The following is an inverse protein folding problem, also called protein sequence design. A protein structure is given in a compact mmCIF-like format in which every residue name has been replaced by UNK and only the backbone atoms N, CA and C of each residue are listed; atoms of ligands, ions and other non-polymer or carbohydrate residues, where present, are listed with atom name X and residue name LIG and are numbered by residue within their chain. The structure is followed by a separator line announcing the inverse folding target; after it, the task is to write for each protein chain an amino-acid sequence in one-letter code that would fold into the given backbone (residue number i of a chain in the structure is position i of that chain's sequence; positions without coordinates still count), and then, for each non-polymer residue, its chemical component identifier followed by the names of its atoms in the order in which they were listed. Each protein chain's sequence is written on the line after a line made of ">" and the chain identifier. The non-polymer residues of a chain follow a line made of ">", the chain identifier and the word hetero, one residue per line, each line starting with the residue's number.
data_IF_417248841164
#
_entry.id   IF_417248841164
#
_cell.length_a   1.000
_cell.length_b   1.000
_cell.length_c   1.000
_cell.angle_alpha   90.00
_cell.angle_beta   90.00
_cell.angle_gamma   90.00
#
_symmetry.space_group_name_H-M   'P 1'
#
loop_
_entity.id
_entity.type
_entity.pdbx_description
1 polymer ?
#
# COMPACT_ATOMS: atom_id res chain seq x y z
N UNK A 1 13.16 -16.43 -3.09
CA UNK A 1 11.72 -16.52 -3.62
C UNK A 1 11.50 -14.85 -3.89
N UNK A 2 11.05 -14.38 -4.92
CA UNK A 2 11.05 -13.06 -5.05
C UNK A 2 9.94 -12.51 -5.14
N UNK A 3 9.65 -11.37 -4.24
CA UNK A 3 7.80 -11.33 -4.12
C UNK A 3 7.96 -9.79 -4.69
N UNK A 4 6.42 -9.90 -5.53
CA UNK A 4 6.46 -8.65 -5.65
C UNK A 4 4.99 -8.69 -5.33
N UNK A 5 5.07 -6.97 -5.71
CA UNK A 5 3.15 -6.27 -5.13
C UNK A 5 3.16 -5.60 -7.04
N UNK A 6 1.80 -5.67 -6.73
CA UNK A 6 0.96 -5.27 -8.12
C UNK A 6 0.54 -3.65 -7.83
N UNK A 7 0.74 -2.75 -8.59
CA UNK A 7 0.61 -0.97 -8.11
C UNK A 7 -0.64 -1.27 -9.03
N UNK A 8 -0.85 0.75 -9.05
CA UNK A 8 -2.54 0.74 -9.14
C UNK A 8 -2.30 0.37 -10.81
N UNK A 9 -1.57 0.72 -11.70
CA UNK A 9 -1.15 0.90 -13.10
C UNK A 9 -1.02 -0.38 -13.73
N UNK A 10 -1.14 -1.75 -12.58
CA UNK A 10 -1.14 -3.35 -12.99
C UNK A 10 0.27 -3.87 -12.85
N UNK A 11 1.42 -2.54 -12.88
CA UNK A 11 2.79 -3.25 -12.99
C UNK A 11 3.49 -4.15 -11.50
N UNK A 12 4.30 -4.95 -11.98
CA UNK A 12 4.43 -5.95 -10.77
C UNK A 12 5.86 -5.40 -10.66
N UNK A 13 5.73 -4.58 -9.11
CA UNK A 13 7.15 -4.54 -8.89
C UNK A 13 7.46 -5.21 -8.02
N UNK A 14 8.71 -5.12 -8.00
CA UNK A 14 9.79 -5.89 -6.53
C UNK A 14 9.34 -4.94 -5.11
N UNK A 15 9.22 -6.05 -3.93
CA UNK A 15 8.99 -5.28 -2.55
C UNK A 15 10.35 -3.90 -2.56
N UNK A 16 11.45 -4.07 -2.49
CA UNK A 16 12.36 -3.15 -2.45
C UNK A 16 12.16 -2.19 -3.13
N UNK A 17 11.79 -2.13 -4.46
CA UNK A 17 11.46 -0.54 -5.13
C UNK A 17 10.31 -0.23 -4.63
N UNK A 18 9.26 -0.75 -4.23
CA UNK A 18 7.67 -0.57 -3.58
C UNK A 18 8.30 0.04 -2.10
N UNK A 19 8.88 -0.26 -1.36
CA UNK A 19 9.31 0.13 -0.12
C UNK A 19 10.15 1.23 -0.08
N UNK A 20 10.91 1.31 -1.15
CA UNK A 20 12.03 2.66 -1.54
C UNK A 20 11.08 3.89 -2.23
N UNK A 21 10.06 3.26 -2.95
CA UNK A 21 9.14 4.63 -3.19
C UNK A 21 8.31 4.75 -1.88
N UNK A 22 7.69 4.32 -1.43
CA UNK A 22 7.07 4.60 0.02
C UNK A 22 8.00 5.87 0.97
N UNK A 23 9.42 5.03 1.28
CA UNK A 23 10.55 5.94 1.75
C UNK A 23 10.37 7.27 1.36
N UNK A 24 10.48 7.75 -0.41
CA UNK A 24 10.12 9.29 -0.59
C UNK A 24 9.33 9.90 -0.42
N UNK A 25 8.02 8.96 -0.60
CA UNK A 25 6.41 9.59 -0.21
C UNK A 25 6.92 9.91 1.09
N UNK A 26 7.23 9.64 2.35
CA UNK A 26 7.45 10.09 3.32
C UNK A 26 7.81 11.15 3.68
N UNK A 27 9.70 10.79 2.84
CA UNK A 27 10.10 12.12 3.24
C UNK A 27 9.81 13.33 2.20
N UNK A 28 9.12 13.84 1.10
CA UNK A 28 8.33 14.65 0.46
C UNK A 28 6.62 14.34 0.28
N UNK A 29 6.63 14.84 1.33
CA UNK A 29 5.10 14.52 1.52
C UNK A 29 4.11 15.40 0.55
N UNK A 30 4.73 16.96 0.33
CA UNK A 30 3.74 17.93 -0.41
C UNK A 30 4.15 17.17 -2.13
N UNK A 31 5.28 16.46 -2.25
CA UNK A 31 5.60 16.31 -3.64
C UNK A 31 4.43 15.12 -4.26
N UNK A 32 4.35 15.55 -5.80
CA UNK A 32 3.20 15.45 -6.96
C UNK A 32 4.05 13.91 -7.13
N UNK A 33 3.16 12.81 -6.93
CA UNK A 33 3.71 11.14 -7.73
C UNK A 33 2.84 10.86 -8.79
N UNK A 34 3.36 10.56 -9.76
CA UNK A 34 2.52 10.35 -10.89
C UNK A 34 1.35 8.82 -10.99
N UNK A 35 1.20 8.59 -9.81
CA UNK A 35 0.63 7.18 -9.60
C UNK A 35 0.27 6.95 -7.92
N UNK A 36 -0.50 6.73 -7.26
CA UNK A 36 -0.90 6.84 -6.20
C UNK A 36 -0.54 4.80 -5.93
N UNK A 37 -0.45 4.55 -4.35
CA UNK A 37 -0.48 2.85 -4.99
C UNK A 37 -1.90 2.33 -4.96
N UNK A 38 -3.06 3.06 -5.18
CA UNK A 38 -4.38 2.21 -5.26
C UNK A 38 -4.68 3.31 -6.22
N UNK A 39 -4.59 4.42 -6.77
CA UNK A 39 -4.79 5.24 -7.41
C UNK A 39 -3.61 5.51 -8.75
N UNK A 40 -4.74 5.94 -9.76
CA UNK A 40 -4.28 5.87 -11.62
C UNK A 40 -3.59 7.10 -11.94
N UNK A 41 -4.07 8.13 -11.07
CA UNK A 41 -4.15 9.46 -11.37
C UNK A 41 -2.61 10.28 -10.15
N UNK A 42 -2.27 11.52 -10.44
CA UNK A 42 -1.37 11.92 -9.83
C UNK A 42 -2.06 12.16 -8.01
N UNK A 43 -1.06 11.36 -7.35
CA UNK A 43 -1.27 12.16 -6.15
C UNK A 43 -0.05 12.59 -5.57
N UNK A 44 -0.22 12.67 -3.97
CA UNK A 44 0.46 14.04 -3.34
C UNK A 44 1.28 12.52 -2.18
N UNK A 45 2.83 12.92 -2.04
CA UNK A 45 3.13 12.02 -0.78
C UNK A 45 2.19 11.39 0.52
N UNK A 46 1.91 12.63 0.31
CA UNK A 46 1.10 12.53 1.99
C UNK A 46 -0.76 11.26 1.54
N UNK A 47 -0.77 11.93 0.47
CA UNK A 47 -1.82 10.64 -0.15
C UNK A 47 -1.50 9.09 -0.11
N UNK A 48 -0.21 9.00 -0.37
CA UNK A 48 0.67 8.09 -0.61
C UNK A 48 0.09 7.25 0.46
N UNK A 49 0.80 7.95 1.48
CA UNK A 49 0.98 7.42 3.17
C UNK A 49 -0.11 7.01 3.69
N UNK A 50 -1.23 7.91 3.40
CA UNK A 50 -2.73 7.60 4.02
C UNK A 50 -2.82 5.77 3.01
N UNK A 51 -3.00 5.70 1.72
CA UNK A 51 -3.60 4.63 1.46
C UNK A 51 -2.42 3.74 1.83
N UNK A 52 -1.16 3.85 2.20
CA UNK A 52 -0.50 2.65 2.70
C UNK A 52 -0.50 2.08 3.97
N UNK A 53 -1.61 3.25 5.04
CA UNK A 53 -1.66 3.39 6.42
C UNK A 53 -3.17 2.43 6.58
N UNK A 54 -4.23 2.74 5.39
CA UNK A 54 -5.43 2.22 5.50
C UNK A 54 -5.31 0.60 5.12
N UNK A 55 -4.12 0.25 3.99
CA UNK A 55 -3.81 -1.21 3.53
C UNK A 55 -3.55 -1.86 4.44
N UNK A 56 -2.84 -1.29 5.54
CA UNK A 56 -2.13 -2.02 6.84
C UNK A 56 -3.29 -2.18 7.69
N UNK A 57 -3.91 -1.29 8.06
CA UNK A 57 -5.22 -1.56 8.97
C UNK A 57 -6.21 -2.58 7.83
N UNK A 58 -6.46 -2.36 7.09
CA UNK A 58 -6.92 -3.77 6.23
C UNK A 58 -7.07 -5.06 6.80
N UNK A 59 -5.93 -5.13 6.42
CA UNK A 59 -4.93 -6.28 6.96
C UNK A 59 -5.21 -6.78 7.54
N UNK A 60 -5.06 -5.81 8.74
CA UNK A 60 -5.32 -6.48 10.58
C UNK A 60 -6.62 -6.90 10.65
N UNK A 61 -7.68 -5.67 9.96
CA UNK A 61 -9.13 -6.01 10.58
C UNK A 61 -9.81 -6.87 9.83
N UNK A 62 -8.78 -7.56 8.26
CA UNK A 62 -9.33 -8.41 7.82
C UNK A 62 -8.37 -10.08 8.77
N UNK A 63 -7.76 -10.12 9.20
CA UNK A 63 -6.82 -11.59 9.99
C UNK A 63 -7.76 -11.47 11.51
N UNK A 64 -8.17 -9.95 11.63
CA UNK A 64 -9.50 -9.85 12.76
C UNK A 64 -10.80 -10.41 12.76
N UNK A 65 -11.06 -10.55 11.69
CA UNK A 65 -12.46 -10.99 11.19
C UNK A 65 -12.37 -12.82 10.95
N UNK A 66 -11.42 -12.70 10.37
CA UNK A 66 -11.04 -14.62 10.08
C UNK A 66 -10.61 -15.23 11.31
N UNK A 67 -10.42 -14.75 12.29
CA UNK A 67 -10.25 -15.24 13.77
C UNK A 67 -11.29 -16.00 14.48
N UNK A 68 -12.47 -14.83 14.22
CA UNK A 68 -13.82 -14.63 14.54
C UNK A 68 -14.45 -16.09 14.01
N UNK A 69 -14.59 -16.27 13.18
CA UNK A 69 -14.96 -17.23 12.17
C UNK A 69 -14.65 -18.82 12.44
N UNK A 70 -13.28 -19.05 12.83
CA UNK A 70 -12.35 -20.10 13.51
C UNK A 70 -13.25 -20.32 15.05
N UNK A 71 -13.95 -19.54 15.53
CA UNK A 71 -14.50 -19.84 16.91
C UNK A 71 -15.61 -20.33 16.72
N UNK A 72 -16.96 -20.69 15.90
CA UNK A 72 -17.92 -20.58 15.79
C UNK A 72 -18.29 -21.90 14.77
N UNK A 73 -17.18 -22.86 14.75
CA UNK A 73 -17.32 -24.22 13.58
C UNK A 73 -16.87 -25.07 15.19
#
# INVERSE_FOLDING_TARGET
>A
MKHYITIATGQRIGIKAFCEGIRLAKKYPNAEFKYGLTTWYPTTGKEIMRQFRESIHDRINQKAKSKKLCCIV
#
